data_IF_297275359652
#
_entry.id   IF_297275359652
#
_cell.length_a   1.000
_cell.length_b   1.000
_cell.length_c   1.000
_cell.angle_alpha   90.00
_cell.angle_beta   90.00
_cell.angle_gamma   90.00
#
_symmetry.space_group_name_H-M   'P 1'
#
loop_
_entity.id
_entity.type
_entity.pdbx_description
1 polymer ?
#
# COMPACT_ATOMS: atom_id res chain seq x y z
N UNK A 1 9.72 22.39 -2.27
CA UNK A 1 10.84 21.48 -1.48
C UNK A 1 10.01 20.50 -1.93
N UNK A 2 11.23 19.20 -2.47
CA UNK A 2 10.94 17.90 -2.61
C UNK A 2 10.39 16.94 -1.70
N UNK A 3 9.40 16.54 -1.78
CA UNK A 3 8.87 15.50 -0.60
C UNK A 3 9.51 14.40 -0.94
N UNK A 4 10.33 14.05 0.38
CA UNK A 4 10.95 12.93 0.87
C UNK A 4 10.79 11.90 1.69
N UNK A 5 10.87 10.60 1.70
CA UNK A 5 10.43 9.81 2.43
C UNK A 5 11.23 9.21 3.49
N UNK A 6 12.85 9.21 3.14
CA UNK A 6 13.98 8.59 4.08
C UNK A 6 14.31 10.38 4.55
N UNK A 7 14.67 9.42 5.97
CA UNK A 7 14.80 10.07 7.33
C UNK A 7 16.40 9.55 8.24
N UNK A 8 16.73 8.85 7.11
CA UNK A 8 17.73 7.50 7.99
C UNK A 8 16.83 7.06 9.44
N UNK A 9 15.76 6.89 9.63
CA UNK A 9 15.27 6.64 11.23
C UNK A 9 15.54 5.16 10.96
N UNK A 10 15.32 4.29 11.81
CA UNK A 10 15.73 2.74 11.79
C UNK A 10 14.03 2.01 11.80
N UNK A 11 13.04 3.21 11.60
CA UNK A 11 11.80 2.00 11.98
C UNK A 11 10.81 3.14 10.97
N UNK A 12 9.95 2.35 10.34
CA UNK A 12 9.35 2.31 9.26
C UNK A 12 8.06 1.84 9.62
N UNK A 13 6.88 2.42 9.76
CA UNK A 13 5.36 1.85 9.92
C UNK A 13 4.36 1.58 8.31
N UNK A 14 3.96 0.79 8.84
CA UNK A 14 3.02 0.18 7.06
C UNK A 14 1.83 -0.09 7.64
N UNK A 15 0.37 0.67 6.94
CA UNK A 15 -0.56 0.55 7.14
C UNK A 15 -1.27 0.35 6.03
N UNK A 16 -2.83 0.17 5.47
CA UNK A 16 -3.39 -0.28 4.80
C UNK A 16 -4.83 0.40 5.09
N UNK A 17 -5.67 0.21 4.01
CA UNK A 17 -6.97 -0.08 3.60
C UNK A 17 -8.28 1.18 5.20
N UNK A 18 -7.65 2.10 5.27
CA UNK A 18 -8.61 3.19 5.74
C UNK A 18 -9.72 3.34 5.47
N UNK A 19 -9.39 3.08 3.63
CA UNK A 19 -11.29 3.29 3.04
C UNK A 19 -12.10 5.24 3.29
N UNK A 20 -11.15 6.10 3.87
CA UNK A 20 -11.43 7.01 4.21
C UNK A 20 -12.17 7.43 5.15
N UNK A 21 -11.83 6.02 6.36
CA UNK A 21 -12.78 6.28 7.73
C UNK A 21 -11.46 6.79 8.72
N UNK A 22 -11.99 7.62 9.57
CA UNK A 22 -10.80 8.57 10.27
C UNK A 22 -11.21 8.27 11.84
N UNK A 23 -12.09 7.27 12.52
CA UNK A 23 -12.23 7.05 13.33
C UNK A 23 -10.85 6.40 14.02
N UNK A 24 -10.40 6.66 15.30
CA UNK A 24 -8.79 6.01 15.49
C UNK A 24 -7.97 6.60 15.32
N UNK A 25 -7.90 6.94 13.49
CA UNK A 25 -6.28 7.16 13.07
C UNK A 25 -5.57 8.22 13.77
N UNK A 26 -6.40 9.50 14.47
CA UNK A 26 -5.39 10.15 15.29
C UNK A 26 -4.52 9.72 16.49
N UNK A 27 -5.47 8.61 16.82
CA UNK A 27 -4.83 8.35 18.43
C UNK A 27 -3.75 7.03 17.65
N UNK A 28 -4.23 6.38 16.28
CA UNK A 28 -3.11 5.60 15.86
C UNK A 28 -1.60 6.07 15.54
N UNK A 29 -1.65 7.57 14.84
CA UNK A 29 -0.85 8.24 14.70
C UNK A 29 0.27 8.88 15.88
N UNK A 30 -0.68 9.22 16.67
CA UNK A 30 0.15 9.74 18.49
C UNK A 30 0.87 8.55 18.53
N UNK A 31 0.04 7.75 18.39
CA UNK A 31 0.80 6.13 18.98
C UNK A 31 2.31 5.70 18.43
N UNK A 32 1.92 6.14 16.79
CA UNK A 32 3.12 5.79 16.34
C UNK A 32 4.49 6.87 16.52
N UNK A 33 3.95 8.34 16.56
CA UNK A 33 4.86 8.84 16.82
C UNK A 33 5.25 8.98 18.52
N UNK A 34 4.58 8.37 19.20
CA UNK A 34 5.56 8.27 20.62
C UNK A 34 6.66 6.71 20.76
N UNK A 35 6.04 6.44 19.64
CA UNK A 35 6.90 4.99 19.32
C UNK A 35 8.33 5.40 18.86
N UNK A 36 9.05 6.97 18.18
CA UNK A 36 9.46 7.62 17.65
C UNK A 36 9.48 7.22 16.04
N UNK A 37 7.98 7.16 15.37
CA UNK A 37 8.36 6.31 13.92
C UNK A 37 7.34 8.13 13.43
N UNK A 38 8.43 8.11 12.13
CA UNK A 38 8.45 9.01 11.53
C UNK A 38 7.89 9.49 10.09
N UNK A 39 7.75 7.65 9.74
CA UNK A 39 7.63 7.55 8.29
C UNK A 39 6.56 6.05 8.52
N UNK A 40 5.53 6.58 7.23
CA UNK A 40 4.54 5.72 7.36
C UNK A 40 4.44 4.90 5.95
N UNK A 41 4.14 4.08 5.16
CA UNK A 41 3.68 3.42 4.08
C UNK A 41 2.34 2.98 4.22
N UNK A 42 1.94 3.62 3.15
CA UNK A 42 0.30 3.22 2.74
C UNK A 42 0.13 2.46 1.77
N UNK A 43 -0.04 0.89 2.35
CA UNK A 43 -0.28 -0.01 1.13
C UNK A 43 -1.39 -0.17 0.45
N UNK A 44 -2.34 0.87 -0.09
CA UNK A 44 -3.57 1.51 -0.99
C UNK A 44 -4.86 1.76 -0.42
N UNK A 45 -5.63 2.42 -0.10
CA UNK A 45 -7.15 2.70 -0.35
C UNK A 45 -7.00 3.80 0.87
N UNK A 46 -6.12 4.83 0.62
CA UNK A 46 -6.22 5.78 1.50
C UNK A 46 -7.28 6.89 1.16
N UNK A 47 -8.20 7.14 0.18
CA UNK A 47 -9.19 7.77 -0.09
C UNK A 47 -7.93 8.97 -0.89
N UNK A 48 -7.58 8.98 -2.01
CA UNK A 48 -7.39 10.18 -2.40
C UNK A 48 -8.35 10.78 -3.67
N UNK A 49 -9.15 11.43 -3.10
CA UNK A 49 -10.36 11.64 -4.13
C UNK A 49 -10.85 13.19 -4.10
N UNK A 50 -10.54 13.96 -5.39
CA UNK A 50 -10.90 15.03 -5.84
C UNK A 50 -12.14 15.45 -5.11
N UNK A 51 -13.42 14.98 -4.91
CA UNK A 51 -14.39 15.09 -4.09
C UNK A 51 -14.57 15.83 -2.86
N UNK A 52 -15.84 16.62 -2.00
CA UNK A 52 -15.66 16.96 -0.82
C UNK A 52 -15.44 15.98 0.18
N UNK A 53 -15.95 14.54 -0.23
CA UNK A 53 -15.16 14.08 0.87
C UNK A 53 -14.09 13.13 1.01
N UNK A 54 -13.40 13.04 -0.22
CA UNK A 54 -12.09 12.56 -0.29
C UNK A 54 -11.19 14.12 0.60
N UNK A 55 -11.23 15.34 0.15
CA UNK A 55 -10.11 16.57 0.57
C UNK A 55 -10.78 16.85 2.27
N UNK A 56 -11.97 16.42 2.79
CA UNK A 56 -12.16 16.50 4.31
C UNK A 56 -11.32 15.39 5.29
N UNK A 57 -11.06 14.07 4.57
CA UNK A 57 -10.47 13.02 4.65
C UNK A 57 -8.98 13.55 5.14
N UNK A 58 -8.81 13.60 3.35
CA UNK A 58 -7.24 14.28 3.37
C UNK A 58 -6.51 15.52 4.26
N UNK A 59 -7.62 16.54 4.64
CA UNK A 59 -7.20 17.56 5.58
C UNK A 59 -7.15 17.12 6.52
N UNK A 60 -8.23 16.62 7.31
CA UNK A 60 -8.21 15.54 9.05
C UNK A 60 -6.53 14.89 8.67
N UNK A 61 -6.59 13.98 8.06
CA UNK A 61 -4.60 13.20 8.34
C UNK A 61 -3.64 13.72 7.87
N UNK A 62 -3.66 14.59 7.39
CA UNK A 62 -2.66 15.95 7.12
C UNK A 62 -2.44 16.79 8.27
N UNK A 63 -3.34 17.21 8.70
CA UNK A 63 -3.35 17.64 9.83
C UNK A 63 -2.62 17.35 11.16
N UNK A 64 -3.38 15.73 10.88
CA UNK A 64 -2.72 14.94 12.34
C UNK A 64 -1.61 14.29 12.37
N UNK A 65 -0.91 13.96 10.48
CA UNK A 65 -0.07 13.77 10.83
C UNK A 65 1.41 14.90 10.44
N UNK A 66 0.91 16.02 10.24
CA UNK A 66 2.04 17.22 10.85
C UNK A 66 1.93 17.17 12.17
N UNK A 67 1.21 17.58 13.55
CA UNK A 67 0.94 17.12 14.89
C UNK A 67 1.68 15.97 15.37
N UNK A 68 1.69 15.28 14.36
CA UNK A 68 2.65 13.60 15.04
C UNK A 68 4.03 13.64 14.26
N UNK A 69 4.40 14.99 13.23
CA UNK A 69 5.44 15.15 12.47
C UNK A 69 5.59 13.27 11.32
N UNK A 70 4.76 12.89 11.36
CA UNK A 70 4.96 11.77 10.26
C UNK A 70 4.87 12.61 9.02
N UNK A 71 5.47 11.47 7.97
CA UNK A 71 4.98 11.72 6.91
C UNK A 71 4.40 10.38 6.37
N UNK A 72 3.38 10.62 5.25
CA UNK A 72 2.81 9.31 5.05
C UNK A 72 3.42 9.04 3.27
N UNK A 73 3.32 8.16 3.02
CA UNK A 73 3.43 7.95 1.42
C UNK A 73 3.13 6.60 0.76
N UNK A 74 1.97 7.07 0.21
CA UNK A 74 0.83 6.30 -0.15
C UNK A 74 1.43 5.40 -1.82
N UNK A 75 1.71 3.99 -1.47
CA UNK A 75 0.97 3.07 -2.75
C UNK A 75 -0.02 2.95 -3.20
N UNK A 76 -0.48 3.13 -4.67
CA UNK A 76 -1.59 3.77 -4.72
C UNK A 76 -2.68 3.03 -4.73
N UNK A 77 -3.51 1.98 -4.31
CA UNK A 77 -4.62 0.90 -4.43
C UNK A 77 -5.72 0.96 -5.22
N UNK A 78 -6.63 0.53 -5.09
CA UNK A 78 -7.89 -0.23 -6.32
C UNK A 78 -9.15 1.14 -6.03
N UNK A 79 -8.83 2.08 -4.95
CA UNK A 79 -10.22 3.01 -4.52
C UNK A 79 -9.06 4.06 -5.05
N UNK A 80 -9.13 4.89 -6.39
CA UNK A 80 -8.40 6.10 -6.19
C UNK A 80 -8.80 6.46 -7.90
N UNK A 81 -8.73 7.55 -8.22
CA UNK A 81 -8.65 7.93 -9.72
C UNK A 81 -7.61 8.11 -9.99
N UNK A 82 -7.04 6.54 -10.92
CA UNK A 82 -6.32 6.43 -11.31
C UNK A 82 -5.73 7.39 -12.41
N UNK A 83 -6.73 7.68 -13.31
CA UNK A 83 -6.23 8.63 -14.23
C UNK A 83 -5.94 10.39 -13.96
N UNK A 84 -6.19 10.95 -13.03
CA UNK A 84 -5.95 11.91 -12.00
C UNK A 84 -4.45 11.74 -11.57
N UNK A 85 -4.03 10.54 -11.09
CA UNK A 85 -2.80 10.39 -10.56
C UNK A 85 -1.63 10.18 -11.85
N UNK A 86 -2.04 9.20 -12.65
CA UNK A 86 -1.32 9.07 -13.41
C UNK A 86 -1.13 10.54 -14.38
N UNK A 87 -2.26 11.49 -14.47
CA UNK A 87 -1.50 13.27 -15.15
C UNK A 87 -0.63 13.48 -14.35
N UNK A 88 -0.90 13.19 -12.84
CA UNK A 88 0.06 14.10 -11.89
C UNK A 88 1.40 13.28 -11.66
N UNK A 89 1.37 12.30 -11.80
CA UNK A 89 3.24 11.48 -12.00
C UNK A 89 3.54 11.62 -13.56
N UNK A 90 2.77 11.70 -14.29
CA UNK A 90 3.39 12.00 -15.50
C UNK A 90 3.64 13.96 -15.84
N UNK A 91 3.46 14.96 -14.75
CA UNK A 91 3.80 15.95 -14.75
C UNK A 91 4.56 16.16 -13.66
N UNK A 92 4.94 15.39 -12.47
CA UNK A 92 5.56 15.26 -12.23
C UNK A 92 7.07 15.03 -12.59
N UNK A 93 8.49 15.17 -12.15
CA UNK A 93 9.56 15.22 -12.75
C UNK A 93 9.64 13.41 -12.85
N UNK A 94 10.16 13.31 -13.72
CA UNK A 94 10.23 11.62 -14.30
C UNK A 94 9.98 10.84 -13.25
N UNK A 95 9.22 10.09 -12.78
CA UNK A 95 9.22 9.00 -11.59
C UNK A 95 9.25 9.49 -10.16
N UNK A 96 8.97 10.54 -9.42
CA UNK A 96 8.90 11.29 -8.65
C UNK A 96 7.56 11.11 -8.15
N UNK A 97 7.86 11.01 -6.47
CA UNK A 97 6.38 10.91 -5.61
C UNK A 97 5.66 12.04 -6.10
N UNK A 98 4.13 12.09 -5.86
CA UNK A 98 3.69 13.32 -5.97
C UNK A 98 2.39 13.75 -4.67
N UNK A 99 3.29 14.99 -4.37
CA UNK A 99 2.75 15.58 -2.87
C UNK A 99 1.19 15.62 -3.58
N UNK A 100 0.48 15.17 -2.52
CA UNK A 100 -0.96 15.38 -2.34
C UNK A 100 -1.54 16.69 -1.19
N UNK A 101 -0.65 15.96 0.14
CA UNK A 101 -0.80 17.78 1.04
C UNK A 101 0.60 17.58 1.64
N UNK A 102 0.69 18.54 2.57
CA UNK A 102 2.04 18.66 2.97
C UNK A 102 2.72 17.57 3.81
N UNK A 103 2.46 16.72 4.04
CA UNK A 103 2.71 15.31 4.72
C UNK A 103 2.25 14.32 4.23
N UNK A 104 1.77 14.54 3.10
CA UNK A 104 1.35 12.67 2.36
C UNK A 104 1.64 13.19 0.82
N UNK A 105 2.32 11.89 0.05
CA UNK A 105 2.18 11.98 -0.97
C UNK A 105 2.72 10.70 -1.55
N UNK A 106 1.83 10.43 -2.81
CA UNK A 106 1.20 9.34 -3.73
C UNK A 106 2.12 9.05 -3.63
N UNK A 107 3.18 7.66 -3.96
CA UNK A 107 4.54 6.81 -4.90
C UNK A 107 3.87 6.36 -6.09
N UNK A 108 4.46 6.49 -7.43
CA UNK A 108 4.31 6.14 -8.83
C UNK A 108 4.83 4.53 -8.65
N UNK A 109 3.88 4.44 -9.27
CA UNK A 109 4.52 2.62 -9.54
C UNK A 109 5.79 2.03 -10.04
N UNK A 110 6.69 1.38 -9.59
CA UNK A 110 8.36 1.01 -9.62
C UNK A 110 9.07 2.30 -9.11
N UNK A 111 8.07 3.05 -7.97
CA UNK A 111 8.82 4.04 -7.04
C UNK A 111 10.03 3.32 -6.05
N UNK A 112 11.17 3.80 -6.18
CA UNK A 112 11.73 3.00 -5.12
C UNK A 112 12.85 4.09 -4.57
N UNK A 113 13.39 3.71 -3.61
CA UNK A 113 13.75 4.91 -2.61
C UNK A 113 15.07 3.88 -1.44
N UNK A 114 15.57 4.61 -0.97
CA UNK A 114 16.64 4.00 -0.08
C UNK A 114 16.27 4.47 1.43
N UNK A 115 16.38 3.85 2.75
CA UNK A 115 16.08 3.91 3.77
C UNK A 115 16.78 3.20 4.95
N UNK A 116 18.02 4.11 5.43
CA UNK A 116 19.01 3.41 6.38
C UNK A 116 19.74 2.15 5.68
N UNK A 117 20.01 2.61 4.12
CA UNK A 117 20.83 2.03 3.61
C UNK A 117 20.18 0.52 3.29
N UNK A 118 18.79 0.28 3.29
CA UNK A 118 18.07 -1.04 2.75
C UNK A 118 16.72 -0.29 1.99
N UNK A 119 16.30 -1.20 0.78
CA UNK A 119 16.16 -0.98 -0.82
C UNK A 119 14.53 -0.89 -0.41
N UNK A 120 13.60 -0.30 -1.15
CA UNK A 120 12.79 -0.47 -0.88
C UNK A 120 12.04 0.17 -2.38
N UNK A 121 10.65 -0.83 -2.56
CA UNK A 121 9.70 -0.21 -3.85
C UNK A 121 8.35 0.01 -3.77
N UNK A 122 7.99 0.25 -3.97
CA UNK A 122 6.28 0.32 -4.36
C UNK A 122 5.70 0.22 -5.63
N UNK A 123 4.50 -0.48 -5.49
CA UNK A 123 4.34 -0.87 -6.76
C UNK A 123 2.35 -1.21 -6.31
N UNK A 124 2.16 -0.04 -6.56
CA UNK A 124 0.44 -0.18 -6.30
C UNK A 124 -0.12 -0.12 -7.32
N UNK A 125 -1.59 -0.29 -7.32
CA UNK A 125 -2.86 -1.34 -8.09
C UNK A 125 -3.23 -2.72 -7.72
N UNK A 126 -4.88 -2.92 -7.97
CA UNK A 126 -5.35 -4.14 -7.47
C UNK A 126 -6.30 -4.56 -8.51
N UNK A 127 -6.22 -5.30 -9.05
CA UNK A 127 -7.53 -5.83 -9.92
C UNK A 127 -8.69 -6.66 -9.24
N UNK A 128 -9.37 -5.38 -8.25
CA UNK A 128 -10.37 -5.79 -7.27
C UNK A 128 -11.95 -6.63 -7.84
N UNK A 129 -12.38 -8.09 -7.13
CA UNK A 129 -13.17 -8.77 -7.59
C UNK A 129 -14.31 -7.52 -7.47
N UNK A 130 -14.30 -6.91 -6.45
CA UNK A 130 -15.69 -6.41 -6.33
C UNK A 130 -15.84 -5.39 -7.23
N UNK A 131 -14.97 -5.30 -9.10
CA UNK A 131 -15.65 -4.63 -10.22
C UNK A 131 -16.63 -4.70 -10.45
N UNK A 132 -16.85 -6.13 -10.38
CA UNK A 132 -17.81 -6.62 -10.87
C UNK A 132 -19.40 -5.64 -10.60
N UNK A 133 -19.60 -5.55 -9.53
CA UNK A 133 -20.84 -4.48 -9.16
C UNK A 133 -20.24 -2.86 -9.61
N UNK A 134 -19.13 -2.90 -9.68
CA UNK A 134 -19.00 -0.81 -9.93
C UNK A 134 -18.59 -1.02 -11.78
N UNK A 135 -19.05 -1.84 -12.35
CA UNK A 135 -18.73 -1.61 -14.15
C UNK A 135 -19.59 -0.32 -14.10
N UNK A 136 -20.64 0.27 -13.45
CA UNK A 136 -21.23 1.58 -13.92
C UNK A 136 -21.12 2.32 -12.73
N UNK A 137 -20.18 2.10 -11.87
CA UNK A 137 -19.82 3.15 -10.60
C UNK A 137 -18.20 3.61 -10.71
N UNK A 138 -18.44 5.07 -10.86
CA UNK A 138 -17.76 6.31 -11.32
C UNK A 138 -16.27 5.83 -10.32
N UNK A 139 -15.93 4.42 -9.66
CA UNK A 139 -14.89 4.44 -8.58
C UNK A 139 -13.83 3.38 -9.56
N UNK A 140 -14.23 2.67 -10.52
CA UNK A 140 -13.75 1.59 -11.49
C UNK A 140 -13.22 2.32 -12.42
N UNK A 141 -11.22 1.82 -12.09
CA UNK A 141 -10.56 2.20 -13.63
C UNK A 141 -10.17 0.97 -14.00
N UNK A 142 -10.46 1.06 -15.09
CA UNK A 142 -8.83 0.16 -16.46
C UNK A 142 -7.52 0.10 -15.99
N UNK A 143 -7.43 1.24 -15.66
CA UNK A 143 -5.79 1.38 -15.56
C UNK A 143 -5.49 0.75 -13.76
N UNK A 144 -6.01 0.01 -13.05
CA UNK A 144 -5.98 -0.17 -11.82
C UNK A 144 -4.60 -1.07 -11.90
N UNK A 145 -5.07 -1.99 -13.10
CA UNK A 145 -4.27 -3.11 -13.71
C UNK A 145 -2.55 -2.65 -14.02
N UNK A 146 -1.09 -2.66 -13.45
CA UNK A 146 -0.24 -2.04 -14.18
C UNK A 146 0.32 -2.70 -15.53
N UNK A 147 0.60 -1.79 -16.17
CA UNK A 147 0.89 -1.58 -17.81
C UNK A 147 1.97 -2.90 -18.01
N UNK A 148 2.38 -3.66 -19.15
CA UNK A 148 3.55 -4.07 -19.61
C UNK A 148 4.75 -3.06 -19.30
N UNK A 149 4.87 -1.36 -20.09
CA UNK A 149 5.93 -1.31 -19.58
C UNK A 149 5.98 -0.28 -17.95
N UNK A 150 5.11 -0.32 -17.32
CA UNK A 150 5.18 -0.51 -15.97
C UNK A 150 5.75 -1.06 -15.24
N UNK A 151 5.68 -2.64 -15.53
CA UNK A 151 6.46 -3.77 -15.15
C UNK A 151 7.69 -4.15 -15.71
N UNK A 152 8.08 -3.23 -17.14
CA UNK A 152 9.37 -3.51 -17.65
C UNK A 152 10.52 -2.55 -16.74
N UNK A 153 10.19 -0.96 -16.61
CA UNK A 153 10.65 -0.36 -15.56
C UNK A 153 10.76 -0.71 -14.35
N UNK A 154 9.90 -1.54 -13.76
CA UNK A 154 9.83 -2.17 -12.35
C UNK A 154 11.04 -3.09 -12.38
N UNK A 155 10.54 -4.34 -13.86
CA UNK A 155 11.91 -5.07 -13.54
C UNK A 155 13.21 -4.35 -13.86
N UNK A 156 13.42 -3.73 -14.48
CA UNK A 156 14.85 -2.83 -14.94
C UNK A 156 15.19 -2.27 -13.88
N UNK A 157 14.54 -2.00 -13.08
CA UNK A 157 15.15 -1.33 -11.59
C UNK A 157 16.00 -2.25 -10.70
N UNK A 158 15.78 -3.50 -10.68
CA UNK A 158 16.37 -4.90 -9.92
C UNK A 158 15.47 -5.06 -8.70
N UNK A 159 16.53 -5.99 -7.65
CA UNK A 159 15.87 -6.31 -6.56
C UNK A 159 15.61 -5.04 -5.74
N UNK A 160 15.09 -5.16 -4.89
CA UNK A 160 14.53 -4.56 -3.02
C UNK A 160 14.41 -5.50 -2.36
N UNK A 161 14.71 -4.80 -0.79
CA UNK A 161 14.41 -5.92 0.25
C UNK A 161 13.42 -5.57 0.41
N UNK A 162 12.48 -4.10 0.55
CA UNK A 162 11.28 -4.33 0.77
C UNK A 162 9.90 -4.05 -0.16
N UNK A 163 9.43 -4.66 -0.79
CA UNK A 163 7.77 -4.16 -1.59
C UNK A 163 6.68 -3.58 -1.01
N UNK A 164 5.91 -2.95 -1.21
CA UNK A 164 4.74 -2.41 -0.91
C UNK A 164 4.07 -2.40 -1.91
N UNK A 165 2.92 -3.37 -2.12
CA UNK A 165 1.81 -3.24 -3.35
C UNK A 165 0.66 -3.31 -2.30
N UNK A 166 -0.44 -2.91 -3.40
CA UNK A 166 -2.22 -3.07 -2.50
C UNK A 166 -2.30 -4.66 -2.35
N UNK A 167 -2.42 -5.23 -3.48
CA UNK A 167 -2.74 -6.65 -3.82
C UNK A 167 -1.74 -7.60 -3.51
N UNK A 168 -2.01 -8.72 -3.23
CA UNK A 168 -0.89 -10.38 -2.74
C UNK A 168 -0.44 -10.64 -3.95
N UNK A 169 0.47 -11.52 -3.89
CA UNK A 169 0.71 -12.65 -4.65
C UNK A 169 0.38 -13.86 -4.57
N UNK A 170 0.82 -14.44 -5.18
CA UNK A 170 0.09 -15.82 -5.23
C UNK A 170 1.11 -17.14 -5.39
N UNK A 171 1.19 -17.75 -4.11
CA UNK A 171 0.75 -18.28 -3.59
C UNK A 171 0.63 -16.74 -1.97
N UNK A 172 -0.31 -16.47 -1.68
CA UNK A 172 -0.26 -15.41 -0.64
C UNK A 172 -0.40 -16.02 0.03
N UNK A 173 -0.68 -15.02 1.76
CA UNK A 173 -0.34 -15.68 2.93
C UNK A 173 -1.87 -16.74 3.70
N UNK A 174 -2.17 -17.67 4.57
CA UNK A 174 -2.76 -18.91 4.24
C UNK A 174 -4.38 -18.08 4.49
N UNK A 175 -4.34 -16.84 5.37
CA UNK A 175 -6.29 -16.17 5.17
C UNK A 175 -6.27 -16.06 4.29
N UNK A 176 -4.99 -15.09 3.53
CA UNK A 176 -5.81 -14.47 2.02
C UNK A 176 -5.83 -15.73 0.69
N UNK A 177 -4.89 -16.76 0.42
CA UNK A 177 -5.72 -17.84 0.13
C UNK A 177 -6.69 -18.19 0.11
N UNK A 178 -6.66 -18.66 1.58
CA UNK A 178 -8.53 -19.01 1.74
C UNK A 178 -9.90 -18.00 1.36
N UNK A 179 -9.94 -16.62 1.20
CA UNK A 179 -10.80 -15.78 0.56
C UNK A 179 -10.46 -15.87 -0.68
N UNK A 180 -9.52 -15.82 -1.32
CA UNK A 180 -9.52 -15.88 -3.00
C UNK A 180 -10.07 -17.38 -3.13
N UNK A 181 -9.94 -18.81 -2.37
CA UNK A 181 -10.71 -19.73 -2.65
C UNK A 181 -12.53 -19.52 -2.08
N UNK A 182 -12.43 -18.93 -1.28
CA UNK A 182 -14.18 -18.30 -1.08
C UNK A 182 -14.95 -17.64 -2.76
N UNK A 183 -15.52 -18.23 -3.65
CA UNK A 183 -15.62 -17.97 -4.74
C UNK A 183 -17.47 -17.71 -4.64
N UNK A 184 -17.58 -17.46 -3.68
CA UNK A 184 -19.59 -18.09 -3.14
C UNK A 184 -19.92 -16.60 -3.64
N UNK A 185 -20.52 -16.32 -5.15
CA UNK A 185 -21.24 -15.24 -5.41
C UNK A 185 -20.75 -14.41 -6.46
N UNK A 186 -19.33 -14.25 -6.88
CA UNK A 186 -19.39 -13.92 -7.80
C UNK A 186 -19.06 -14.38 -9.64
N UNK A 187 -19.33 -13.84 -10.31
CA UNK A 187 -19.43 -14.40 -11.80
C UNK A 187 -17.68 -14.48 -12.10
N UNK A 188 -17.93 -15.48 -13.07
CA UNK A 188 -16.09 -15.98 -13.97
C UNK A 188 -15.58 -14.69 -14.26
N UNK A 189 -16.13 -13.89 -14.85
CA UNK A 189 -15.21 -12.18 -15.32
C UNK A 189 -14.68 -11.60 -14.05
N UNK A 190 -15.48 -11.80 -12.75
CA UNK A 190 -15.07 -11.13 -11.84
C UNK A 190 -13.50 -11.78 -10.90
N UNK A 191 -13.78 -13.14 -11.61
CA UNK A 191 -12.59 -14.22 -10.95
C UNK A 191 -11.50 -13.90 -11.80
N UNK A 192 -11.81 -13.86 -13.23
CA UNK A 192 -10.70 -13.64 -14.03
C UNK A 192 -10.13 -12.37 -13.72
N UNK A 193 -10.79 -11.33 -13.56
CA UNK A 193 -10.15 -10.03 -13.33
C UNK A 193 -9.07 -10.03 -12.33
N UNK A 194 -9.49 -10.81 -11.35
CA UNK A 194 -8.76 -10.89 -10.04
C UNK A 194 -7.62 -11.80 -9.63
N UNK A 195 -7.98 -12.89 -10.67
CA UNK A 195 -6.61 -13.59 -10.98
C UNK A 195 -5.63 -13.29 -12.48
N UNK A 196 -6.17 -12.04 -12.63
CA UNK A 196 -5.21 -11.26 -13.65
C UNK A 196 -4.13 -9.58 -12.65
N UNK A 197 -4.69 -9.77 -12.06
CA UNK A 197 -3.91 -8.46 -11.05
C UNK A 197 -3.61 -9.04 -9.92
N UNK A 198 -3.68 -10.51 -9.44
CA UNK A 198 -2.75 -11.25 -9.01
C UNK A 198 -1.53 -12.07 -9.13
N UNK A 199 -1.71 -12.33 -10.67
CA UNK A 199 -0.73 -12.98 -11.85
C UNK A 199 0.42 -11.37 -11.78
N UNK A 200 -0.14 -10.50 -12.00
CA UNK A 200 0.38 -9.44 -12.04
C UNK A 200 1.60 -8.92 -11.27
N UNK A 201 0.91 -8.97 -9.54
CA UNK A 201 1.94 -8.82 -8.69
C UNK A 201 2.54 -9.90 -8.54
N UNK A 202 2.15 -11.30 -8.53
CA UNK A 202 3.27 -12.05 -8.57
C UNK A 202 4.48 -12.17 -9.37
N UNK A 203 4.06 -11.77 -10.59
CA UNK A 203 5.49 -11.50 -11.27
C UNK A 203 6.27 -10.17 -11.16
N UNK A 204 5.85 -9.18 -10.39
CA UNK A 204 6.78 -8.32 -10.09
C UNK A 204 7.27 -8.76 -9.03
N UNK A 205 6.43 -9.50 -7.88
CA UNK A 205 7.21 -9.92 -6.63
C UNK A 205 8.59 -10.77 -7.20
N UNK A 206 8.19 -12.26 -8.23
CA UNK A 206 9.50 -12.51 -8.36
C UNK A 206 10.83 -11.84 -9.16
N UNK A 207 10.34 -11.02 -9.87
CA UNK A 207 11.63 -10.10 -10.12
C UNK A 207 12.12 -9.06 -9.52
N UNK A 208 11.04 -8.19 -8.37
CA UNK A 208 11.79 -7.98 -7.35
C UNK A 208 12.86 -8.67 -6.56
N UNK A 209 12.00 -9.74 -6.18
CA UNK A 209 12.80 -10.61 -5.22
C UNK A 209 12.89 -10.32 -3.92
N UNK A 210 11.75 -9.92 -3.53
CA UNK A 210 12.10 -8.97 -1.64
C UNK A 210 12.07 -10.01 -0.91
N UNK A 211 12.90 -9.73 0.18
CA UNK A 211 12.95 -10.35 1.12
C UNK A 211 11.64 -10.20 2.02
N UNK A 212 10.83 -8.86 2.19
CA UNK A 212 9.74 -8.41 2.75
C UNK A 212 8.84 -7.73 1.47
N UNK A 213 7.54 -8.59 1.59
CA UNK A 213 6.31 -7.84 1.04
C UNK A 213 5.21 -7.39 2.20
N UNK A 214 4.93 -6.34 1.93
CA UNK A 214 3.54 -5.76 2.49
C UNK A 214 2.51 -5.00 1.91
N UNK A 215 1.27 -6.21 1.67
CA UNK A 215 0.02 -5.84 1.30
C UNK A 215 -1.14 -5.36 2.29
N UNK A 216 -1.90 -4.61 1.33
CA UNK A 216 -3.49 -4.56 2.06
C UNK A 216 -4.26 -5.65 0.69
N UNK A 217 -5.59 -4.96 0.87
CA UNK A 217 -6.85 -5.25 0.06
C UNK A 217 -7.42 -6.19 0.83
N UNK A 218 -6.96 -7.21 1.31
CA UNK A 218 -7.60 -8.33 1.40
C UNK A 218 -8.28 -8.40 3.32
N UNK A 219 -8.26 -7.09 3.95
CA UNK A 219 -8.73 -6.82 5.06
C UNK A 219 -8.42 -7.85 5.87
N UNK A 220 -7.29 -8.53 5.96
CA UNK A 220 -6.96 -9.69 7.40
C UNK A 220 -5.48 -9.69 7.44
N UNK A 221 -5.31 -9.53 9.02
CA UNK A 221 -3.94 -9.64 9.55
C UNK A 221 -3.75 -11.15 9.32
N UNK A 222 -2.55 -11.17 8.80
CA UNK A 222 -1.87 -12.17 8.36
C UNK A 222 -0.43 -12.55 7.44
N UNK A 223 0.37 -13.43 8.08
CA UNK A 223 2.21 -13.07 7.94
C UNK A 223 2.45 -15.08 7.15
N UNK A 224 3.45 -15.12 6.84
CA UNK A 224 4.09 -16.19 6.11
C UNK A 224 5.32 -15.77 5.73
N UNK A 225 6.10 -17.03 6.51
CA UNK A 225 7.68 -16.79 5.88
C UNK A 225 7.89 -18.45 5.01
N UNK A 226 8.37 -17.99 3.71
CA UNK A 226 8.49 -18.93 2.92
C UNK A 226 9.76 -20.23 3.37
N UNK A 227 9.68 -21.03 2.11
CA UNK A 227 11.05 -21.91 2.50
C UNK A 227 12.09 -21.23 1.66
N UNK A 228 12.27 -19.90 1.04
CA UNK A 228 13.53 -19.30 0.40
C UNK A 228 13.52 -18.31 1.58
N UNK A 229 13.03 -17.97 2.78
CA UNK A 229 13.11 -16.95 3.77
C UNK A 229 12.05 -15.43 3.70
N UNK A 230 11.73 -15.45 2.59
CA UNK A 230 10.96 -14.32 2.01
C UNK A 230 10.13 -13.95 3.25
N UNK A 231 9.39 -13.19 3.60
CA UNK A 231 8.03 -13.03 4.02
C UNK A 231 6.99 -11.89 3.36
N UNK A 232 5.71 -12.47 4.03
CA UNK A 232 4.38 -11.71 3.05
C UNK A 232 3.74 -11.39 4.22
N UNK A 233 3.44 -9.99 4.23
CA UNK A 233 1.99 -9.80 5.31
C UNK A 233 1.09 -8.80 4.80
N UNK A 234 -0.06 -9.54 4.87
CA UNK A 234 -1.43 -8.84 4.82
C UNK A 234 -1.94 -8.08 5.96
N UNK A 235 -2.21 -7.29 5.46
CA UNK A 235 -2.45 -5.88 6.35
C UNK A 235 -4.38 -6.05 6.47
N UNK A 236 -4.57 -5.72 7.80
CA UNK A 236 -5.83 -5.57 8.01
C UNK A 236 -6.42 -4.42 7.78
N UNK A 237 -7.74 -3.66 7.95
CA UNK A 237 -8.75 -3.12 7.46
C UNK A 237 -8.59 -1.77 8.37
N UNK A 238 -8.45 -0.44 8.50
CA UNK A 238 -9.44 0.33 9.25
C UNK A 238 -8.52 0.35 10.97
N UNK A 239 -9.41 -0.16 11.45
CA UNK A 239 -9.43 0.00 13.14
C UNK A 239 -9.14 -1.87 13.73
N UNK A 240 -9.11 -2.01 12.69
CA UNK A 240 -9.15 -3.84 12.89
C UNK A 240 -7.60 -4.11 13.38
N UNK A 241 -7.35 -4.73 14.47
CA UNK A 241 -5.92 -5.19 15.12
C UNK A 241 -5.15 -6.08 14.01
N UNK A 242 -4.19 -5.44 13.38
CA UNK A 242 -3.00 -5.75 12.59
C UNK A 242 -3.15 -4.96 11.64
N UNK A 243 -4.01 -4.07 11.64
CA UNK A 243 -3.90 -2.51 10.43
C UNK A 243 -2.28 -2.13 10.17
N UNK A 244 -1.67 -1.84 11.59
CA UNK A 244 -0.18 -1.66 11.15
C UNK A 244 1.00 -2.47 11.83
N UNK A 245 1.92 -2.94 10.46
CA UNK A 245 3.07 -3.35 10.59
C UNK A 245 3.64 -2.51 11.09
N UNK A 246 4.95 -2.38 11.90
CA UNK A 246 6.33 -1.75 12.23
C UNK A 246 7.41 -3.01 12.03
N UNK A 247 8.71 -1.67 11.08
CA UNK A 247 9.80 -2.73 10.74
C UNK A 247 11.05 -1.78 11.25
N UNK A 248 11.87 -2.51 11.69
CA UNK A 248 13.05 -2.04 12.36
C UNK A 248 13.91 -2.46 10.61
N UNK A 249 14.82 -1.94 10.54
CA UNK A 249 15.72 -1.67 9.09
C UNK A 249 16.97 -2.58 9.72
N UNK A 250 17.77 -1.85 11.05
CA UNK A 250 18.92 -2.32 11.55
C UNK A 250 18.99 -4.32 11.41
N UNK A 251 17.99 -4.83 11.61
CA UNK A 251 17.50 -6.34 12.43
C UNK A 251 16.54 -6.65 10.84
N UNK A 252 15.70 -6.04 10.34
CA UNK A 252 14.45 -6.55 9.61
C UNK A 252 13.53 -7.32 10.43
N UNK A 253 13.85 -7.51 11.76
CA UNK A 253 12.47 -7.44 12.62
C UNK A 253 11.09 -6.63 12.67
N UNK A 254 10.26 -7.47 12.78
CA UNK A 254 8.77 -7.02 11.99
C UNK A 254 8.02 -7.17 13.70
N UNK A 255 7.16 -6.31 14.30
CA UNK A 255 6.15 -6.62 14.96
C UNK A 255 4.85 -5.25 14.69
N UNK A 256 3.52 -5.98 14.63
CA UNK A 256 2.14 -5.37 15.14
C UNK A 256 2.30 -4.56 16.25
N UNK A 257 1.62 -2.94 15.37
CA UNK A 257 1.23 -2.32 16.66
C UNK A 257 0.25 -3.00 17.14
N UNK A 258 0.03 -3.34 18.68
CA UNK A 258 -0.81 -3.39 19.68
C UNK A 258 -2.05 -2.18 19.90
N UNK A 259 -3.19 -3.09 19.83
CA UNK A 259 -4.24 -2.29 20.07
C UNK A 259 -4.79 -1.78 21.73
N UNK A 260 -5.18 -0.79 21.90
CA UNK A 260 -5.41 -0.29 23.71
C UNK A 260 -6.74 -1.38 23.38
N UNK A 261 -6.73 -2.22 24.66
CA UNK A 261 -7.93 -2.65 24.77
C UNK A 261 -9.03 -2.18 25.80
N UNK A 262 -9.61 -0.97 24.82
CA UNK A 262 -10.91 -0.51 25.69
C UNK A 262 -11.75 -0.83 26.69
#
# INVERSE_FOLDING_TARGET
MMWEIDDGSPMVAFAGDWHGRDTGLEEKLQRLCANGITRLVHAGDFTIWPDRSGRLFLDRVNSWAESTVIRIGVTPGSHKDWSHLQTAFAAAADGKPVEVCSHIAALPRGYRWTQRGRRFVSYGGAASIASESRVTDPSWWRDEIPTPAEFAALDAGGTAEVMITHDSPVPGTPKVDAIRRSSNGWSDDALIYAELGSRGITAAWEAVHPDLLVHGHFHVQDEITLVSGQRIFSLAAENDPGNVLLLNLDTLQTSWLEETDD
#
